data_IF_155180762894
#
_entry.id   IF_155180762894
#
_cell.length_a   1.000
_cell.length_b   1.000
_cell.length_c   1.000
_cell.angle_alpha   90.00
_cell.angle_beta   90.00
_cell.angle_gamma   90.00
#
_symmetry.space_group_name_H-M   'P 1'
#
loop_
_entity.id
_entity.type
_entity.pdbx_description
1 polymer ?
#
# COMPACT_ATOMS: atom_id res chain seq x y z
N UNK A 1 16.17 -12.33 -28.82
CA UNK A 1 16.04 -13.73 -29.14
C UNK A 1 17.24 -14.39 -27.70
N UNK A 2 17.90 -13.60 -27.23
CA UNK A 2 18.82 -14.49 -26.65
C UNK A 2 18.70 -14.10 -25.00
N UNK A 3 17.73 -13.48 -24.89
CA UNK A 3 17.37 -12.96 -23.25
C UNK A 3 16.47 -13.60 -22.47
N UNK A 4 16.86 -13.74 -21.10
CA UNK A 4 16.01 -14.80 -20.12
C UNK A 4 15.24 -14.02 -19.86
N UNK A 5 14.83 -12.72 -19.69
CA UNK A 5 13.56 -11.67 -18.68
C UNK A 5 13.55 -10.55 -20.28
N UNK A 6 12.37 -9.90 -20.27
CA UNK A 6 11.93 -8.91 -21.26
C UNK A 6 11.10 -8.01 -20.07
N UNK A 7 11.65 -7.02 -19.90
CA UNK A 7 10.97 -5.95 -19.13
C UNK A 7 10.67 -4.83 -19.80
N UNK A 8 9.61 -4.24 -19.42
CA UNK A 8 9.13 -2.89 -20.16
C UNK A 8 7.95 -2.41 -19.22
N UNK A 9 8.18 -1.06 -18.79
CA UNK A 9 7.03 0.03 -18.72
C UNK A 9 6.95 0.84 -19.64
N UNK A 10 7.05 0.69 -20.72
CA UNK A 10 6.62 1.02 -22.14
C UNK A 10 4.92 1.14 -22.28
N UNK A 11 4.50 2.54 -22.47
CA UNK A 11 3.00 2.64 -22.64
C UNK A 11 2.33 1.63 -23.80
N UNK A 12 1.31 0.62 -23.04
CA UNK A 12 0.92 -0.45 -24.07
C UNK A 12 0.33 0.19 -25.51
N UNK A 13 0.20 1.45 -25.86
CA UNK A 13 -0.42 1.95 -27.34
C UNK A 13 1.01 2.17 -28.18
N UNK A 14 2.34 2.21 -27.67
CA UNK A 14 3.27 2.53 -28.03
C UNK A 14 3.77 0.63 -28.69
N UNK A 15 3.78 -0.32 -27.25
CA UNK A 15 4.02 -1.62 -27.23
C UNK A 15 3.69 -2.07 -28.71
N UNK A 16 2.06 -1.71 -29.22
CA UNK A 16 0.95 -2.49 -29.94
C UNK A 16 1.45 -1.32 -31.45
N UNK A 17 1.92 -0.37 -31.16
CA UNK A 17 2.88 0.24 -33.03
C UNK A 17 4.04 -0.74 -33.05
N UNK A 18 4.84 -0.56 -31.92
CA UNK A 18 6.15 -1.50 -32.70
C UNK A 18 6.02 -2.83 -32.40
N UNK A 19 5.19 -3.41 -32.16
CA UNK A 19 4.80 -5.14 -32.52
C UNK A 19 6.38 -5.59 -31.32
N UNK A 20 5.73 -5.08 -29.73
CA UNK A 20 6.37 -5.33 -28.66
C UNK A 20 5.63 -5.86 -27.48
N UNK A 21 4.32 -6.07 -27.73
CA UNK A 21 3.35 -6.80 -26.21
C UNK A 21 3.85 -8.68 -26.40
N UNK A 22 3.22 -8.90 -25.23
CA UNK A 22 4.09 -10.63 -25.24
C UNK A 22 3.81 -11.45 -26.30
N UNK A 23 1.94 -10.85 -26.83
CA UNK A 23 1.69 -12.28 -28.25
C UNK A 23 2.89 -12.26 -29.49
N UNK A 24 3.14 -10.78 -29.35
CA UNK A 24 4.18 -10.50 -30.69
C UNK A 24 5.49 -10.92 -30.53
N UNK A 25 6.52 -10.92 -29.14
CA UNK A 25 7.58 -11.57 -29.24
C UNK A 25 7.53 -12.62 -28.82
N UNK A 26 6.37 -13.84 -27.76
CA UNK A 26 6.86 -14.93 -27.07
C UNK A 26 7.12 -16.13 -27.97
N UNK A 27 7.06 -16.05 -28.56
CA UNK A 27 7.37 -17.03 -30.31
C UNK A 27 8.80 -16.56 -30.58
N UNK A 28 9.71 -15.72 -30.16
CA UNK A 28 11.11 -16.00 -30.69
C UNK A 28 12.00 -16.20 -29.75
N UNK A 29 11.23 -16.59 -28.20
CA UNK A 29 12.32 -17.51 -27.32
C UNK A 29 10.86 -18.04 -26.30
N UNK A 30 10.32 -19.38 -26.27
CA UNK A 30 9.23 -19.55 -25.54
C UNK A 30 9.85 -20.18 -24.58
N UNK A 31 11.29 -19.84 -23.64
CA UNK A 31 11.81 -19.91 -22.24
C UNK A 31 11.87 -18.21 -21.95
N UNK A 32 11.81 -17.29 -23.15
CA UNK A 32 11.85 -16.04 -22.17
C UNK A 32 10.58 -15.89 -21.21
N UNK A 33 10.91 -14.90 -20.31
CA UNK A 33 10.32 -14.31 -19.34
C UNK A 33 9.87 -12.89 -19.80
N UNK A 34 8.74 -12.57 -19.89
CA UNK A 34 8.20 -11.42 -20.78
C UNK A 34 7.56 -10.51 -18.91
N UNK A 35 7.91 -9.27 -18.43
CA UNK A 35 7.66 -8.66 -17.33
C UNK A 35 6.94 -7.73 -17.80
N UNK A 36 5.98 -7.23 -17.77
CA UNK A 36 5.44 -5.80 -18.26
C UNK A 36 4.85 -4.95 -16.52
N UNK A 37 5.03 -3.89 -16.60
CA UNK A 37 4.80 -2.74 -15.54
C UNK A 37 3.96 -1.68 -15.69
N UNK A 38 2.29 -1.40 -15.89
CA UNK A 38 1.60 -0.70 -16.23
C UNK A 38 1.00 0.18 -14.91
N UNK A 39 0.67 1.65 -15.82
CA UNK A 39 -0.20 2.54 -14.39
C UNK A 39 -1.57 1.39 -13.70
N UNK A 40 -2.02 1.09 -14.92
CA UNK A 40 -3.53 0.95 -14.74
C UNK A 40 -3.83 -0.90 -14.94
N UNK A 41 -2.94 -1.57 -15.45
CA UNK A 41 -3.38 -2.79 -15.73
C UNK A 41 -2.72 -2.71 -17.02
N UNK A 42 -2.90 -4.44 -17.73
CA UNK A 42 -2.79 -4.22 -19.48
C UNK A 42 -4.63 -4.56 -19.86
N UNK A 43 -5.52 -4.63 -18.90
CA UNK A 43 -6.81 -4.97 -19.02
C UNK A 43 -8.19 -3.92 -18.76
N UNK A 44 -9.16 -3.78 -19.03
CA UNK A 44 -10.12 -2.98 -18.47
C UNK A 44 -10.15 -1.52 -19.01
N UNK A 45 -10.83 -0.65 -18.78
CA UNK A 45 -11.12 0.48 -19.64
C UNK A 45 -10.11 2.05 -19.58
N UNK A 46 -9.20 1.70 -18.08
CA UNK A 46 -7.92 2.65 -18.23
C UNK A 46 -6.44 2.19 -18.20
N UNK A 47 -6.77 0.75 -19.22
CA UNK A 47 -5.44 0.30 -19.69
C UNK A 47 -4.52 1.02 -20.60
N UNK A 48 -4.85 2.26 -21.64
CA UNK A 48 -4.19 3.03 -22.55
C UNK A 48 -4.10 4.29 -21.92
N UNK A 49 -4.45 4.52 -20.28
CA UNK A 49 -3.80 5.89 -20.08
C UNK A 49 -2.57 6.00 -19.42
N UNK A 50 -1.80 6.75 -19.72
CA UNK A 50 -0.67 7.38 -18.49
C UNK A 50 -0.73 7.64 -17.36
N UNK A 51 0.20 7.34 -16.57
CA UNK A 51 0.16 8.09 -15.14
C UNK A 51 0.97 7.81 -14.85
N UNK A 52 1.87 8.69 -13.90
CA UNK A 52 2.88 7.76 -13.26
C UNK A 52 2.67 7.65 -11.34
N UNK A 53 3.38 7.16 -10.69
CA UNK A 53 2.96 6.55 -9.24
C UNK A 53 2.19 7.70 -8.25
N UNK A 54 2.36 8.38 -8.54
CA UNK A 54 1.87 9.46 -7.99
C UNK A 54 -0.02 9.70 -7.96
N UNK A 55 -0.22 9.87 -9.15
CA UNK A 55 -1.57 9.64 -9.83
C UNK A 55 -2.56 7.77 -9.61
N UNK A 56 -1.41 6.88 -10.40
CA UNK A 56 -2.14 5.60 -10.19
C UNK A 56 -1.99 4.91 -9.32
N UNK A 57 -0.84 4.79 -8.30
CA UNK A 57 -0.60 4.28 -6.93
C UNK A 57 -1.22 5.28 -5.95
N UNK A 58 -1.08 6.14 -5.59
CA UNK A 58 -1.29 7.29 -4.43
C UNK A 58 -2.73 7.82 -4.71
N UNK A 59 -3.30 8.06 -5.76
CA UNK A 59 -4.57 8.81 -5.82
C UNK A 59 -5.34 8.30 -6.15
N UNK A 60 -5.23 7.34 -7.16
CA UNK A 60 -6.15 6.48 -7.93
C UNK A 60 -6.55 5.51 -6.12
N UNK A 61 -5.87 4.66 -6.20
CA UNK A 61 -6.06 4.07 -5.02
C UNK A 61 -6.56 4.26 -3.55
N UNK A 62 -6.93 5.51 -3.67
CA UNK A 62 -7.80 6.30 -2.36
C UNK A 62 -6.71 6.55 -1.42
N UNK A 63 -5.69 5.71 -1.17
CA UNK A 63 -4.82 6.04 -0.08
C UNK A 63 -4.63 7.23 0.50
N UNK A 64 -4.67 8.32 -1.15
CA UNK A 64 -4.38 10.21 -0.49
C UNK A 64 -5.52 10.34 0.44
N UNK A 65 -6.67 9.75 0.06
CA UNK A 65 -7.88 10.63 0.63
C UNK A 65 -7.60 9.78 2.10
N UNK A 66 -7.22 9.04 2.57
CA UNK A 66 -7.69 7.49 3.46
C UNK A 66 -6.43 8.21 4.32
N UNK A 67 -5.01 8.65 4.35
CA UNK A 67 -4.59 9.01 5.32
C UNK A 67 -4.06 11.05 5.30
N UNK A 68 -5.42 11.54 4.72
CA UNK A 68 -5.68 13.06 5.64
C UNK A 68 -6.44 12.97 7.11
N UNK A 69 -5.93 13.65 7.83
CA UNK A 69 -6.74 13.76 9.06
C UNK A 69 -8.15 14.63 8.54
N UNK A 70 -9.16 13.84 8.93
CA UNK A 70 -10.57 14.67 8.91
C UNK A 70 -10.44 16.56 9.20
N UNK A 71 -11.14 17.01 8.12
CA UNK A 71 -11.18 18.50 7.61
C UNK A 71 -9.68 18.66 7.35
N UNK A 72 -8.88 18.20 7.27
CA UNK A 72 -7.60 18.61 6.73
C UNK A 72 -7.42 18.65 4.54
N UNK A 73 -6.73 19.34 4.25
CA UNK A 73 -6.28 18.99 2.46
C UNK A 73 -5.55 17.62 2.52
N UNK A 74 -5.74 16.85 1.68
CA UNK A 74 -4.96 15.51 1.12
C UNK A 74 -3.29 15.88 1.26
N UNK A 75 -2.62 15.30 1.92
CA UNK A 75 -1.00 15.11 1.29
C UNK A 75 -0.48 14.27 0.57
N UNK A 76 -0.11 15.18 -0.43
CA UNK A 76 0.95 14.56 -1.62
C UNK A 76 1.88 13.65 -1.39
N UNK A 77 1.56 12.44 -1.67
CA UNK A 77 3.30 11.51 -1.47
C UNK A 77 4.57 12.22 -2.13
N UNK A 78 5.93 11.29 -1.34
CA UNK A 78 7.10 11.70 -1.73
C UNK A 78 6.90 10.85 -3.22
N UNK A 79 8.26 11.23 -4.23
CA UNK A 79 8.36 10.89 -5.61
C UNK A 79 8.51 9.08 -5.16
N UNK A 80 8.35 8.28 -6.00
CA UNK A 80 8.62 6.72 -5.77
C UNK A 80 7.64 6.38 -4.72
N UNK A 81 7.08 6.75 -3.87
CA UNK A 81 5.95 6.32 -2.70
C UNK A 81 5.63 4.89 -3.70
N UNK A 82 4.96 4.84 -5.02
CA UNK A 82 4.32 3.85 -5.68
C UNK A 82 5.11 3.33 -6.19
N UNK A 83 6.23 3.48 -6.84
CA UNK A 83 7.55 2.91 -7.62
C UNK A 83 7.89 2.49 -7.07
N UNK A 84 8.61 2.11 -5.99
CA UNK A 84 9.30 1.34 -4.92
C UNK A 84 8.54 -0.15 -4.97
N UNK A 85 7.41 0.01 -3.79
CA UNK A 85 6.81 -1.34 -3.77
C UNK A 85 6.13 -1.82 -5.15
N UNK A 86 5.83 -1.37 -5.77
CA UNK A 86 5.85 -1.86 -7.51
C UNK A 86 6.73 -2.59 -8.41
N UNK A 87 8.02 -1.95 -8.19
CA UNK A 87 9.01 -2.84 -8.51
C UNK A 87 9.38 -3.75 -7.69
N UNK A 88 8.97 -4.31 -6.50
CA UNK A 88 9.41 -5.61 -5.53
C UNK A 88 8.60 -6.72 -5.92
N UNK A 89 7.60 -6.10 -6.41
CA UNK A 89 6.19 -6.84 -6.38
C UNK A 89 6.75 -7.42 -8.31
N UNK A 90 6.73 -6.22 -9.04
CA UNK A 90 7.59 -6.89 -10.11
C UNK A 90 8.51 -7.70 -10.09
N UNK A 91 9.37 -7.42 -9.28
CA UNK A 91 11.18 -8.53 -8.39
C UNK A 91 9.99 -10.11 -8.22
N UNK A 92 9.08 -10.00 -7.89
CA UNK A 92 8.78 -10.83 -7.14
C UNK A 92 7.94 -12.23 -7.86
N UNK A 93 7.50 -11.34 -8.92
CA UNK A 93 6.55 -11.81 -10.25
C UNK A 93 7.53 -12.45 -11.30
N UNK A 94 8.39 -12.05 -11.49
CA UNK A 94 9.87 -12.32 -12.18
C UNK A 94 10.26 -13.74 -12.32
N UNK A 95 10.61 -13.30 -10.66
CA UNK A 95 11.49 -14.67 -9.86
C UNK A 95 10.51 -15.66 -9.92
N UNK A 96 9.10 -15.75 -9.48
CA UNK A 96 8.56 -16.57 -9.87
C UNK A 96 8.15 -17.37 -10.90
N UNK A 97 8.40 -16.63 -12.21
CA UNK A 97 7.94 -16.94 -13.42
C UNK A 97 9.27 -17.86 -14.30
N UNK A 98 10.38 -17.35 -13.78
CA UNK A 98 11.51 -17.99 -13.67
C UNK A 98 11.41 -19.83 -13.04
N UNK A 99 11.62 -19.24 -11.47
CA UNK A 99 11.40 -20.60 -10.66
C UNK A 99 9.99 -21.53 -11.73
N UNK A 100 9.08 -20.92 -12.39
CA UNK A 100 8.03 -21.77 -13.18
C UNK A 100 8.69 -22.42 -14.49
N UNK A 101 9.83 -21.70 -14.76
CA UNK A 101 10.77 -21.87 -16.42
C UNK A 101 11.21 -23.12 -16.01
N UNK A 102 12.18 -23.06 -14.93
CA UNK A 102 12.81 -24.13 -14.08
C UNK A 102 12.79 -25.11 -14.18
N UNK A 103 11.12 -25.42 -13.99
CA UNK A 103 10.49 -26.66 -13.67
C UNK A 103 9.96 -26.84 -15.33
N UNK A 104 9.82 -26.45 -15.89
CA UNK A 104 8.40 -26.38 -17.42
C UNK A 104 9.07 -26.18 -18.62
N UNK A 105 10.13 -25.65 -18.26
CA UNK A 105 11.08 -24.89 -19.38
C UNK A 105 10.51 -23.86 -20.50
N UNK A 106 9.56 -23.85 -19.78
CA UNK A 106 8.55 -22.25 -20.65
C UNK A 106 8.68 -21.33 -19.82
N UNK A 107 8.78 -20.10 -20.01
CA UNK A 107 8.74 -18.62 -20.32
C UNK A 107 7.37 -18.45 -19.93
N UNK A 108 7.24 -17.31 -19.72
CA UNK A 108 5.73 -16.64 -19.90
C UNK A 108 5.61 -15.13 -19.48
N UNK A 109 4.10 -14.58 -19.03
CA UNK A 109 3.56 -13.17 -18.70
C UNK A 109 4.10 -12.97 -17.34
N UNK A 110 5.19 -12.30 -16.92
CA UNK A 110 4.73 -11.73 -15.60
C UNK A 110 4.44 -10.01 -15.63
N UNK A 111 3.10 -9.75 -14.87
CA UNK A 111 2.35 -8.32 -14.74
C UNK A 111 2.42 -7.70 -13.33
N UNK A 112 2.65 -6.71 -13.13
CA UNK A 112 1.95 -5.73 -12.40
C UNK A 112 1.21 -4.71 -12.27
N UNK A 113 0.81 -3.69 -12.10
CA UNK A 113 0.40 -2.36 -11.91
C UNK A 113 0.69 -0.90 -10.51
N UNK A 114 0.78 -0.35 -11.09
CA UNK A 114 0.57 0.69 -9.99
C UNK A 114 -0.85 0.76 -9.17
N UNK A 115 -1.38 1.25 -9.79
CA UNK A 115 -3.37 0.59 -9.01
C UNK A 115 -3.04 -0.67 -8.58
N UNK A 116 -3.17 -1.45 -9.13
CA UNK A 116 -3.21 -2.54 -8.33
C UNK A 116 -2.06 -2.84 -7.14
N UNK A 117 -0.88 -2.52 -7.24
CA UNK A 117 0.07 -2.31 -5.41
C UNK A 117 -0.16 -0.82 -4.80
N UNK A 118 -0.96 -0.10 -5.01
CA UNK A 118 -2.09 0.85 -4.33
C UNK A 118 -3.14 -0.07 -3.85
N UNK A 119 -3.78 -0.39 -4.83
CA UNK A 119 -4.90 -1.01 -3.75
C UNK A 119 -4.48 -2.04 -2.88
N UNK A 120 -3.46 -3.10 -2.72
CA UNK A 120 -2.94 -3.80 -2.23
C UNK A 120 -2.68 -3.38 -1.01
N UNK A 121 -2.07 -1.78 -0.93
CA UNK A 121 -1.93 -1.50 -0.15
C UNK A 121 -2.31 -0.61 1.02
N UNK A 122 -3.56 -0.55 0.65
CA UNK A 122 -4.81 0.01 0.84
C UNK A 122 -6.10 -1.07 1.50
N UNK A 123 -5.66 -2.78 1.32
CA UNK A 123 -6.48 -3.47 0.84
C UNK A 123 -7.37 -3.84 2.33
N UNK A 124 -7.06 -3.18 3.56
CA UNK A 124 -8.25 -3.42 4.50
C UNK A 124 -9.18 -2.66 4.26
N UNK A 125 -8.63 -1.25 4.12
CA UNK A 125 -9.96 -0.57 3.58
C UNK A 125 -10.80 -1.16 2.33
N UNK A 126 -9.72 -1.56 0.93
CA UNK A 126 -11.10 -2.03 0.29
C UNK A 126 -12.06 -3.36 0.37
N UNK A 127 -11.41 -4.03 0.89
CA UNK A 127 -11.98 -5.40 1.79
C UNK A 127 -13.31 -5.09 2.57
N UNK A 128 -13.07 -4.13 3.70
CA UNK A 128 -14.22 -3.22 3.97
C UNK A 128 -15.07 -2.74 3.58
N UNK A 129 -14.63 -2.04 2.34
CA UNK A 129 -15.90 -1.16 1.65
C UNK A 129 -16.42 -2.22 0.97
N UNK A 130 -16.23 -3.32 0.57
CA UNK A 130 -16.59 -4.57 -0.66
C UNK A 130 -17.23 -5.77 0.01
N UNK A 131 -17.08 -5.34 1.91
CA UNK A 131 -18.44 -6.25 2.53
C UNK A 131 -19.33 -5.03 3.14
N UNK A 132 -19.45 -3.74 2.51
CA UNK A 132 -19.79 -2.97 3.24
C UNK A 132 -20.09 -2.39 4.38
N UNK A 133 -18.74 -2.42 4.77
CA UNK A 133 -18.71 -1.74 5.93
C UNK A 133 -19.39 -0.05 6.51
N UNK A 134 -19.57 0.46 7.03
CA UNK A 134 -19.96 1.80 7.47
C UNK A 134 -18.65 2.22 8.39
N UNK A 135 -17.99 3.08 7.84
CA UNK A 135 -17.02 4.00 8.47
C UNK A 135 -16.86 4.82 9.24
N UNK A 136 -18.66 5.21 9.04
CA UNK A 136 -18.76 6.53 9.55
C UNK A 136 -19.29 6.31 10.70
N UNK A 137 -19.50 5.47 11.59
CA UNK A 137 -19.73 4.56 12.37
C UNK A 137 -18.55 4.25 13.17
N UNK A 138 -17.41 4.24 12.96
CA UNK A 138 -16.35 3.77 13.54
C UNK A 138 -16.11 5.14 14.50
N UNK A 139 -15.70 4.86 15.83
CA UNK A 139 -15.32 6.17 16.51
C UNK A 139 -13.94 6.40 16.06
N UNK A 140 -13.52 7.57 16.43
CA UNK A 140 -12.26 8.26 15.83
C UNK A 140 -11.40 7.60 16.58
N UNK A 141 -9.95 6.84 15.99
CA UNK A 141 -9.18 6.46 16.61
C UNK A 141 -8.76 6.98 17.85
N UNK A 142 -8.76 7.30 19.21
CA UNK A 142 -8.42 8.00 20.16
C UNK A 142 -7.86 7.16 21.22
N UNK A 143 -6.77 8.28 21.62
CA UNK A 143 -5.94 7.70 23.05
C UNK A 143 -4.88 6.36 22.53
N UNK A 144 -4.83 5.36 21.72
CA UNK A 144 -3.62 4.71 22.14
C UNK A 144 -2.95 4.08 20.78
N UNK A 145 -3.42 4.95 19.47
CA UNK A 145 -2.83 4.91 18.33
C UNK A 145 -2.70 6.10 17.88
N UNK A 146 -2.83 7.49 18.58
CA UNK A 146 -3.12 8.44 18.03
C UNK A 146 -1.47 8.93 17.80
N UNK A 147 -1.51 10.47 17.16
CA UNK A 147 -0.11 11.29 17.02
C UNK A 147 -0.25 11.86 18.07
N UNK A 148 0.59 12.38 19.08
CA UNK A 148 1.00 13.22 19.75
C UNK A 148 2.06 13.82 19.56
N UNK A 149 2.25 15.61 20.10
CA UNK A 149 2.97 16.25 19.79
C UNK A 149 3.79 16.41 21.48
N UNK A 150 5.06 16.06 21.04
CA UNK A 150 5.95 16.86 22.36
C UNK A 150 5.99 17.71 22.49
N UNK A 151 6.92 18.26 23.74
CA UNK A 151 6.94 19.21 24.58
C UNK A 151 8.46 20.00 23.07
N UNK A 152 8.94 19.48 22.71
CA UNK A 152 9.55 20.01 21.63
C UNK A 152 9.34 20.18 19.96
N UNK A 153 8.38 19.90 19.78
CA UNK A 153 7.64 20.23 18.59
C UNK A 153 7.86 18.83 17.69
N UNK A 154 8.54 17.67 17.81
CA UNK A 154 8.47 16.32 17.70
C UNK A 154 7.09 15.92 17.64
N UNK A 155 6.51 15.16 16.65
CA UNK A 155 5.56 14.25 16.69
C UNK A 155 6.05 12.66 16.93
N UNK A 156 5.12 11.99 18.02
CA UNK A 156 5.04 10.59 18.51
C UNK A 156 3.93 9.82 18.43
N UNK A 157 3.48 8.44 17.65
CA UNK A 157 2.64 7.14 17.87
C UNK A 157 3.24 6.48 19.20
N UNK A 158 2.16 6.45 19.81
CA UNK A 158 1.65 5.62 20.68
C UNK A 158 1.10 4.41 20.05
N UNK A 159 1.84 2.95 20.59
CA UNK A 159 1.08 1.48 19.53
C UNK A 159 1.42 0.77 20.79
N UNK A 160 0.51 -0.51 20.59
CA UNK A 160 0.74 -1.72 21.19
C UNK A 160 0.90 -1.81 23.16
N UNK A 161 0.08 -0.57 23.46
CA UNK A 161 -0.43 -0.55 24.94
C UNK A 161 -1.83 -1.46 24.83
N UNK A 162 -1.46 -2.89 24.96
CA UNK A 162 -2.47 -3.62 25.05
C UNK A 162 -2.90 -4.45 27.03
N UNK A 163 -1.79 -4.25 27.48
CA UNK A 163 -1.41 -3.93 28.78
C UNK A 163 -1.80 -3.44 29.97
N UNK A 164 -2.69 -4.20 31.24
CA UNK A 164 -2.65 -2.82 32.26
C UNK A 164 -1.15 -2.84 32.78
N UNK A 165 -0.11 -3.48 32.69
CA UNK A 165 1.05 -3.16 33.10
C UNK A 165 1.83 -2.05 31.92
N UNK A 166 1.82 -2.89 30.53
CA UNK A 166 1.79 -1.28 29.59
C UNK A 166 1.86 -0.30 29.62
N UNK A 167 0.55 0.25 29.98
CA UNK A 167 -0.41 1.14 30.45
C UNK A 167 0.20 2.61 31.70
N UNK A 168 0.82 1.14 33.06
CA UNK A 168 1.49 1.61 34.17
C UNK A 168 2.61 2.29 33.58
N UNK A 169 3.41 1.01 32.73
CA UNK A 169 4.85 1.58 32.50
C UNK A 169 4.88 3.00 31.91
N UNK A 170 3.76 3.16 30.75
CA UNK A 170 3.30 4.58 29.68
C UNK A 170 3.40 5.46 30.39
N UNK A 171 2.77 5.08 31.72
CA UNK A 171 2.11 6.67 32.36
C UNK A 171 3.42 7.18 33.05
N UNK A 172 4.36 5.92 33.76
CA UNK A 172 5.54 6.19 34.27
C UNK A 172 6.30 6.64 33.55
N UNK A 173 6.89 6.45 32.43
CA UNK A 173 7.52 7.00 31.32
C UNK A 173 6.76 8.57 31.11
N UNK A 174 5.72 8.73 31.12
CA UNK A 174 5.40 10.70 30.46
C UNK A 174 5.54 11.13 32.34
N UNK A 175 5.60 10.74 33.23
CA UNK A 175 5.88 11.70 34.51
C UNK A 175 4.25 11.85 34.62
N UNK A 176 3.36 10.99 34.33
CA UNK A 176 1.95 11.34 34.49
C UNK A 176 1.24 10.78 34.95
N UNK A 177 1.58 10.75 36.48
CA UNK A 177 1.74 9.45 37.88
C UNK A 177 0.07 9.68 37.77
N UNK A 178 -0.86 10.48 38.02
CA UNK A 178 -2.10 10.78 38.34
C UNK A 178 -3.23 10.02 37.81
N UNK A 179 -2.44 10.04 36.36
CA UNK A 179 -3.80 8.94 35.73
C UNK A 179 -3.89 7.57 36.36
N UNK A 180 -3.24 7.09 37.08
CA UNK A 180 -3.06 5.90 37.41
C UNK A 180 -4.44 5.65 38.82
N UNK A 181 -4.63 6.99 39.07
CA UNK A 181 -5.41 7.56 40.61
C UNK A 181 -7.02 7.74 39.86
N UNK A 182 -7.07 7.56 38.50
CA UNK A 182 -8.18 8.78 37.77
C UNK A 182 -9.04 7.68 37.57
N UNK A 183 -10.15 8.15 38.22
CA UNK A 183 -11.54 6.87 37.74
C UNK A 183 -11.63 6.79 36.01
N UNK A 184 -11.25 7.87 35.59
CA UNK A 184 -11.62 8.07 33.66
C UNK A 184 -10.54 7.23 32.87
N UNK A 185 -9.51 6.68 33.61
CA UNK A 185 -8.40 5.84 32.87
C UNK A 185 -8.32 4.11 33.67
N UNK A 186 -9.09 3.71 35.03
CA UNK A 186 -8.73 2.79 35.11
C UNK A 186 -9.13 1.53 34.73
N UNK A 187 -9.97 1.52 33.60
CA UNK A 187 -10.36 0.05 32.90
C UNK A 187 -9.98 0.83 31.02
N UNK A 188 -9.57 -0.04 30.55
CA UNK A 188 -9.46 0.14 28.57
C UNK A 188 -10.86 0.96 28.34
N UNK A 189 -11.96 0.36 28.90
CA UNK A 189 -13.19 0.97 28.03
C UNK A 189 -13.31 2.48 28.12
N UNK A 190 -12.86 2.70 29.92
CA UNK A 190 -13.08 4.37 30.30
C UNK A 190 -12.19 5.31 29.37
N UNK A 191 -10.96 4.38 29.20
CA UNK A 191 -9.80 5.27 28.37
C UNK A 191 -10.40 5.53 27.25
N UNK A 192 -11.37 4.65 26.28
CA UNK A 192 -11.61 4.48 25.01
C UNK A 192 -12.70 5.81 25.19
N UNK A 193 -13.38 5.99 26.12
CA UNK A 193 -14.51 7.38 26.65
C UNK A 193 -13.75 8.76 26.82
N UNK A 194 -12.54 8.16 27.54
CA UNK A 194 -11.88 9.77 27.93
C UNK A 194 -10.57 10.32 27.15
N UNK A 195 -10.59 9.00 26.00
CA UNK A 195 -9.33 9.44 25.14
C UNK A 195 -8.88 10.96 24.77
N UNK A 196 -9.57 11.76 24.76
CA UNK A 196 -9.06 13.12 24.31
C UNK A 196 -8.16 13.89 25.37
#
# INVERSE_FOLDING_TARGET
ETGDVYITNMPLLLRRQLQLCYDDIAHLNESMVYASLTPYGEEGSDRDNEAFDLVAYWNRSGLMDKMRSPGHEPVQAIAGMGDHPTAVSMYASIVTALLRRERTGKGGFAHTSLLANGVWSASCLAQAEFAGADFSSMPPQRSMAALYETADGRWMQLNMIRTEELFDQMVVALEAIDMLTDERFATPESRMEHGD
#
